data_IF_899772844956
#
_entry.id   IF_899772844956
#
_cell.length_a   1.000
_cell.length_b   1.000
_cell.length_c   1.000
_cell.angle_alpha   90.00
_cell.angle_beta   90.00
_cell.angle_gamma   90.00
#
_symmetry.space_group_name_H-M   'P 1'
#
loop_
_entity.id
_entity.type
_entity.pdbx_description
1 polymer ?
#
# COMPACT_ATOMS: atom_id res chain seq x y z
N UNK A 1 -10.56 2.89 -2.52
CA UNK A 1 -9.36 2.30 -1.48
C UNK A 1 -8.37 2.02 -2.70
N UNK A 2 -6.72 2.07 -1.84
CA UNK A 2 -5.48 1.46 -2.96
C UNK A 2 -4.66 0.77 -1.80
N UNK A 3 -4.42 -0.37 -2.00
CA UNK A 3 -3.19 -0.94 -0.69
C UNK A 3 -2.19 -1.98 -1.51
N UNK A 4 -1.30 -2.51 -1.36
CA UNK A 4 -0.14 -3.49 -1.57
C UNK A 4 0.06 -4.63 -0.77
N UNK A 5 -0.64 -5.62 -0.54
CA UNK A 5 -0.23 -7.18 0.16
C UNK A 5 1.03 -7.73 -0.54
N UNK A 6 2.53 -7.87 0.09
CA UNK A 6 3.11 -8.53 0.18
C UNK A 6 3.55 -9.48 1.49
N UNK A 7 4.89 -10.13 1.25
CA UNK A 7 5.31 -11.06 2.21
C UNK A 7 6.06 -10.60 2.71
N UNK A 8 6.51 -9.18 2.61
CA UNK A 8 7.49 -7.92 3.32
C UNK A 8 6.66 -6.52 3.06
N UNK A 9 7.50 -5.78 4.48
CA UNK A 9 6.97 -4.25 4.52
C UNK A 9 7.43 -3.87 3.58
N UNK A 10 6.41 -3.09 2.84
CA UNK A 10 5.89 -2.22 1.75
C UNK A 10 4.99 -0.81 2.23
N UNK A 11 6.12 0.26 1.02
CA UNK A 11 5.69 1.36 0.80
C UNK A 11 4.11 1.89 0.24
N UNK A 12 3.65 2.93 0.08
CA UNK A 12 2.59 3.30 -1.39
C UNK A 12 2.67 5.09 -1.26
N UNK A 13 2.73 4.99 -2.29
CA UNK A 13 3.05 6.40 -2.59
C UNK A 13 1.37 7.01 -3.68
N UNK A 14 1.13 8.23 -3.90
CA UNK A 14 0.26 7.79 -4.73
C UNK A 14 0.31 9.56 -5.10
N UNK A 15 0.52 10.15 -6.06
CA UNK A 15 0.23 11.46 -6.36
C UNK A 15 -0.86 11.54 -7.38
N UNK A 16 -1.84 12.47 -7.04
CA UNK A 16 -3.09 13.05 -7.61
C UNK A 16 -2.91 13.74 -8.68
N UNK A 17 -4.53 13.96 -9.76
CA UNK A 17 -4.11 14.70 -10.56
C UNK A 17 -3.34 16.15 -10.34
N UNK A 18 -3.82 16.74 -9.20
CA UNK A 18 -3.53 18.23 -8.95
C UNK A 18 -2.13 18.24 -8.87
N UNK A 19 -1.51 17.08 -7.99
CA UNK A 19 -0.10 16.86 -7.80
C UNK A 19 0.02 16.66 -6.69
N UNK A 20 -1.00 16.86 -5.24
CA UNK A 20 -1.29 16.18 -3.97
C UNK A 20 -0.04 14.59 -4.42
N UNK A 21 0.31 14.75 -3.02
CA UNK A 21 1.33 13.42 -2.76
C UNK A 21 0.35 13.18 -1.38
N UNK A 22 0.06 11.54 -1.48
CA UNK A 22 -0.30 10.78 -0.23
C UNK A 22 0.20 9.52 0.12
N UNK A 23 0.55 9.51 1.12
CA UNK A 23 1.76 7.56 1.38
C UNK A 23 1.38 7.34 2.46
N UNK A 24 1.06 5.90 2.86
CA UNK A 24 0.94 5.10 3.59
C UNK A 24 2.44 3.77 3.75
N UNK A 25 2.55 3.46 4.89
CA UNK A 25 3.12 1.96 4.67
C UNK A 25 2.20 1.08 5.66
N UNK A 26 1.92 1.79 6.70
CA UNK A 26 0.85 0.49 7.89
C UNK A 26 -0.33 1.18 7.61
N UNK A 27 -1.35 -0.25 7.78
CA UNK A 27 -3.06 -0.22 7.72
C UNK A 27 -3.14 0.61 9.41
N UNK A 28 -2.67 -0.38 10.03
CA UNK A 28 -2.92 -0.05 11.50
C UNK A 28 -1.75 -0.77 12.74
N UNK A 29 -0.50 0.10 12.18
CA UNK A 29 0.65 0.05 12.56
C UNK A 29 0.82 -1.36 12.80
N UNK A 30 1.59 -1.85 13.57
CA UNK A 30 1.89 -3.31 13.53
C UNK A 30 1.14 -4.53 13.43
N UNK A 31 0.02 -4.20 13.90
CA UNK A 31 -1.45 -5.08 13.40
C UNK A 31 -1.54 -5.19 12.07
N UNK A 32 -1.02 -4.89 11.06
CA UNK A 32 -0.88 -5.02 9.71
C UNK A 32 -0.48 -3.45 9.15
N UNK A 33 1.35 -4.45 8.21
CA UNK A 33 2.35 -3.46 7.99
C UNK A 33 1.82 -3.54 6.56
N UNK A 34 1.06 -3.63 6.00
CA UNK A 34 0.17 -3.90 4.55
C UNK A 34 -0.16 -2.21 4.21
N UNK A 35 0.56 -1.15 3.59
CA UNK A 35 0.67 -0.03 2.94
C UNK A 35 -0.99 0.19 2.76
N UNK A 36 -2.26 1.11 3.02
CA UNK A 36 -2.72 1.58 2.78
C UNK A 36 -3.56 2.86 2.32
N UNK A 37 -4.35 3.37 1.03
CA UNK A 37 -4.63 4.85 1.44
C UNK A 37 -6.17 4.89 1.04
N UNK A 38 -6.92 5.25 1.61
CA UNK A 38 -8.45 5.74 1.30
C UNK A 38 -8.57 6.88 0.39
N UNK A 39 -8.21 7.03 -0.79
CA UNK A 39 -8.23 8.29 -1.45
C UNK A 39 -10.12 8.45 -1.86
N UNK A 40 -10.49 9.87 -1.86
CA UNK A 40 -11.09 10.47 -2.68
C UNK A 40 -10.68 11.32 -3.81
N UNK A 41 -11.29 10.12 -4.50
CA UNK A 41 -10.76 10.50 -5.90
C UNK A 41 -11.37 11.30 -6.78
N UNK A 42 -10.36 12.41 -7.55
CA UNK A 42 -11.11 12.78 -8.70
C UNK A 42 -10.45 12.99 -10.06
N UNK A 43 -11.15 13.20 -10.88
CA UNK A 43 -10.65 12.79 -12.42
C UNK A 43 -9.42 13.53 -13.25
N UNK A 44 -8.65 12.45 -13.06
CA UNK A 44 -7.49 12.45 -14.02
C UNK A 44 -6.77 11.19 -14.07
N UNK A 45 -5.47 11.66 -13.94
CA UNK A 45 -4.18 10.52 -13.98
C UNK A 45 -3.55 10.74 -12.52
N UNK A 46 -3.42 9.40 -12.22
CA UNK A 46 -2.50 9.47 -10.92
C UNK A 46 -1.34 8.79 -10.87
N UNK A 47 -0.07 9.10 -10.60
CA UNK A 47 0.90 8.06 -10.14
C UNK A 47 1.31 7.22 -8.98
N UNK A 48 1.30 5.84 -9.50
CA UNK A 48 1.34 5.35 -8.09
C UNK A 48 3.02 4.72 -8.14
N UNK A 49 3.60 4.89 -6.74
CA UNK A 49 4.72 4.08 -6.34
C UNK A 49 5.00 3.17 -5.22
N UNK A 50 5.21 2.04 -5.61
CA UNK A 50 5.59 1.15 -4.97
C UNK A 50 6.97 0.65 -4.52
N UNK A 51 7.51 0.27 -2.80
CA UNK A 51 8.67 0.31 -2.60
C UNK A 51 8.61 -0.98 -1.35
N UNK A 52 9.83 -1.05 -1.14
CA UNK A 52 9.86 -1.95 0.14
C UNK A 52 10.41 -1.30 1.40
N UNK A 53 10.14 -1.29 2.53
CA UNK A 53 10.43 -0.38 3.73
C UNK A 53 11.85 -0.73 4.04
N UNK A 54 12.64 -2.08 3.73
CA UNK A 54 13.72 -1.88 4.14
C UNK A 54 14.86 -1.82 2.78
N UNK A 55 15.70 -1.18 2.85
CA UNK A 55 16.30 -1.43 1.24
C UNK A 55 16.82 -2.63 0.77
N UNK A 56 17.47 -2.77 -0.30
CA UNK A 56 17.60 -4.41 -0.98
C UNK A 56 16.73 -5.04 -0.76
N UNK A 57 15.50 -5.30 -0.37
CA UNK A 57 14.77 -6.33 -0.26
C UNK A 57 13.91 -5.85 -1.57
N UNK A 58 13.53 -7.25 -1.83
CA UNK A 58 12.61 -7.37 -2.76
C UNK A 58 11.45 -8.19 -2.60
N UNK A 59 10.53 -8.12 -3.20
CA UNK A 59 9.49 -8.91 -2.60
C UNK A 59 7.66 -9.09 -4.04
N UNK A 60 7.67 -9.97 -3.99
CA UNK A 60 6.58 -9.87 -4.73
C UNK A 60 5.14 -9.88 -3.99
N UNK A 61 4.26 -9.19 -4.74
CA UNK A 61 3.05 -8.84 -4.24
C UNK A 61 1.78 -8.17 -5.07
N UNK A 62 0.38 -7.71 -4.63
CA UNK A 62 -0.45 -7.69 -5.15
C UNK A 62 -1.09 -6.24 -4.73
N UNK A 63 -1.05 -4.95 -6.14
CA UNK A 63 -1.79 -4.03 -5.65
C UNK A 63 -2.90 -4.26 -6.24
N UNK A 64 -3.85 -3.76 -5.24
CA UNK A 64 -5.37 -3.96 -5.23
C UNK A 64 -5.68 -1.95 -5.49
N UNK A 65 -6.99 -1.69 -5.98
CA UNK A 65 -6.99 -0.57 -6.62
C UNK A 65 -9.18 -0.86 -6.44
N UNK A 66 -9.28 -0.45 -5.87
CA UNK A 66 -10.97 -0.22 -5.64
C UNK A 66 -11.49 0.60 -5.50
N UNK A 67 -12.97 0.79 -6.03
CA UNK A 67 -13.97 1.99 -5.09
C UNK A 67 -15.33 1.38 -4.22
N UNK A 68 -14.59 -0.31 -3.58
CA UNK A 68 -15.39 -0.70 -2.41
C UNK A 68 -14.14 -0.21 -1.42
N UNK A 69 -14.72 0.37 -0.42
CA UNK A 69 -14.00 1.24 1.19
C UNK A 69 -14.14 0.23 2.05
N UNK A 70 -14.72 -0.84 1.63
CA UNK A 70 -14.49 -1.97 2.94
C UNK A 70 -13.86 -3.01 2.96
N UNK A 71 -12.62 -2.95 1.21
CA UNK A 71 -11.82 -3.72 1.43
C UNK A 71 -10.15 -3.50 2.17
N UNK A 72 -9.60 -4.10 2.35
CA UNK A 72 -8.33 -3.94 3.60
C UNK A 72 -7.82 -5.29 3.33
N UNK A 73 -6.24 -4.89 3.70
CA UNK A 73 -5.57 -5.93 2.92
C UNK A 73 -5.21 -7.01 4.20
N UNK A 74 -4.97 -8.55 3.90
CA UNK A 74 -4.72 -9.44 4.76
C UNK A 74 -3.34 -8.72 5.79
N UNK A 75 -3.39 -8.94 7.18
CA UNK A 75 -1.93 -8.57 7.89
C UNK A 75 -1.38 -9.57 7.39
N UNK A 76 0.53 -9.02 7.52
CA UNK A 76 0.91 -9.55 7.78
C UNK A 76 1.30 -10.57 8.65
N UNK A 77 0.69 -11.91 8.36
CA UNK A 77 1.45 -12.62 9.35
C UNK A 77 2.82 -12.96 9.79
N UNK A 78 3.44 -13.46 10.94
CA UNK A 78 4.87 -13.72 10.83
C UNK A 78 5.37 -14.98 9.85
N UNK A 79 4.31 -15.75 9.25
CA UNK A 79 4.90 -16.62 8.06
C UNK A 79 5.11 -16.33 7.22
N UNK A 80 4.72 -15.21 6.87
CA UNK A 80 4.66 -14.45 5.47
C UNK A 80 6.11 -13.57 5.17
N UNK A 81 6.43 -13.19 6.44
CA UNK A 81 7.59 -12.78 6.67
C UNK A 81 9.06 -13.31 6.60
N UNK A 82 10.12 -13.36 6.12
CA UNK A 82 11.35 -14.28 6.01
C UNK A 82 11.97 -13.64 7.15
N UNK A 83 11.83 -13.64 8.65
CA UNK A 83 12.40 -13.31 9.61
C UNK A 83 13.11 -14.44 10.09
#
# INVERSE_FOLDING_TARGET
>A
VLFFEAADDTTLIVRDPNGTYQCNDDLDGAANLNPYLDLTPIPGSYQVWLGTYAPDVTVDGTLTITGDTTVRPAPLTSEMVGE
#
